data_IF_545347972460
#
_entry.id   IF_545347972460
#
_cell.length_a   1.000
_cell.length_b   1.000
_cell.length_c   1.000
_cell.angle_alpha   90.00
_cell.angle_beta   90.00
_cell.angle_gamma   90.00
#
_symmetry.space_group_name_H-M   'P 1'
#
loop_
_entity.id
_entity.type
_entity.pdbx_description
1 polymer ?
#
# COMPACT_ATOMS: atom_id res chain seq x y z
N UNK A 1 -27.08 -9.70 23.21
CA UNK A 1 -25.86 -10.05 23.17
C UNK A 1 -25.47 -9.43 21.89
N UNK A 2 -25.29 -8.11 21.45
CA UNK A 2 -24.95 -7.27 19.86
C UNK A 2 -23.91 -8.44 19.65
N UNK A 3 -24.57 -8.19 18.33
CA UNK A 3 -23.52 -9.09 17.02
C UNK A 3 -22.12 -8.56 16.94
N UNK A 4 -21.34 -9.47 16.87
CA UNK A 4 -19.86 -8.99 16.56
C UNK A 4 -19.68 -8.06 15.48
N UNK A 5 -18.63 -7.40 15.42
CA UNK A 5 -18.73 -6.56 14.50
C UNK A 5 -17.40 -6.99 13.51
N UNK A 6 -18.06 -7.66 12.53
CA UNK A 6 -17.04 -7.93 11.08
C UNK A 6 -16.55 -7.06 10.63
N UNK A 7 -15.30 -7.95 10.15
CA UNK A 7 -14.19 -6.35 9.10
C UNK A 7 -14.19 -7.50 7.84
N UNK A 8 -14.01 -7.15 7.22
CA UNK A 8 -13.04 -7.91 5.88
C UNK A 8 -11.97 -7.25 5.55
N UNK A 9 -10.68 -7.95 5.67
CA UNK A 9 -9.77 -7.36 5.44
C UNK A 9 -8.84 -7.96 3.98
N UNK A 10 -8.81 -6.89 2.90
CA UNK A 10 -8.54 -7.72 1.68
C UNK A 10 -7.16 -6.74 1.47
N UNK A 11 -5.92 -7.22 0.54
CA UNK A 11 -5.34 -7.27 0.28
C UNK A 11 -5.22 -7.38 -1.53
N UNK A 12 -4.37 -6.49 -2.45
CA UNK A 12 -3.80 -7.15 -3.79
C UNK A 12 -2.77 -7.39 -4.44
N UNK A 13 -2.62 -8.03 -5.28
CA UNK A 13 -1.17 -8.18 -5.88
C UNK A 13 -1.29 -7.37 -7.51
N UNK A 14 -0.80 -6.74 -8.22
CA UNK A 14 -1.06 -6.05 -9.55
C UNK A 14 -0.22 -6.40 -9.96
N UNK A 15 -0.56 -6.60 -11.31
CA UNK A 15 0.34 -6.03 -12.75
C UNK A 15 0.37 -4.52 -13.39
N UNK A 16 0.50 -4.18 -13.96
CA UNK A 16 0.27 -3.34 -15.58
C UNK A 16 -0.02 -3.63 -16.85
N UNK A 17 -0.53 -2.14 -17.43
CA UNK A 17 -0.65 -2.60 -18.29
C UNK A 17 0.16 -3.09 -19.31
N UNK A 18 0.48 -4.02 -20.48
CA UNK A 18 1.43 -4.21 -21.01
C UNK A 18 1.71 -3.27 -22.26
N UNK A 19 0.75 -2.58 -22.72
CA UNK A 19 0.88 -2.17 -24.39
C UNK A 19 1.01 -0.56 -23.93
N UNK A 20 2.18 0.02 -23.08
CA UNK A 20 2.62 1.62 -23.47
C UNK A 20 3.82 1.22 -24.35
N UNK A 21 3.49 1.88 -25.12
CA UNK A 21 5.02 1.89 -26.00
C UNK A 21 6.00 3.23 -25.17
N UNK A 22 6.81 2.73 -24.10
CA UNK A 22 7.55 3.80 -23.19
C UNK A 22 8.05 4.42 -24.29
N UNK A 23 8.45 4.35 -25.17
CA UNK A 23 9.24 5.11 -26.04
C UNK A 23 8.75 6.62 -26.81
N UNK A 24 7.44 6.45 -26.70
CA UNK A 24 6.88 7.74 -27.46
C UNK A 24 6.17 8.45 -26.18
N UNK A 25 6.27 8.29 -24.81
CA UNK A 25 6.01 8.60 -23.93
C UNK A 25 6.95 9.93 -23.22
N UNK A 26 6.32 11.16 -23.24
CA UNK A 26 7.42 12.22 -22.27
C UNK A 26 7.39 11.86 -20.69
N UNK A 27 9.00 12.26 -19.74
CA UNK A 27 9.56 11.75 -19.07
C UNK A 27 8.50 12.25 -18.22
N UNK A 28 7.52 13.35 -18.18
CA UNK A 28 5.78 13.53 -17.32
C UNK A 28 4.78 12.59 -17.62
N UNK A 29 4.63 12.00 -18.68
CA UNK A 29 3.38 11.21 -18.98
C UNK A 29 4.14 10.06 -18.67
N UNK A 30 5.54 9.38 -18.60
CA UNK A 30 6.14 8.17 -17.78
C UNK A 30 5.64 8.02 -16.26
N UNK A 31 6.68 9.28 -15.70
CA UNK A 31 5.87 9.57 -14.21
C UNK A 31 4.12 9.39 -13.74
N UNK A 32 3.60 9.99 -14.36
CA UNK A 32 2.22 10.33 -14.32
C UNK A 32 1.48 8.66 -14.96
N UNK A 33 2.25 7.34 -15.50
CA UNK A 33 1.33 6.37 -15.87
C UNK A 33 2.02 5.17 -14.87
N UNK A 34 3.14 5.30 -14.42
CA UNK A 34 3.78 4.91 -13.53
C UNK A 34 3.15 4.52 -12.05
N UNK A 35 2.26 5.62 -11.89
CA UNK A 35 1.60 6.02 -10.75
C UNK A 35 -0.33 5.22 -11.26
N UNK A 36 0.01 4.71 -12.73
CA UNK A 36 -1.71 4.78 -12.42
C UNK A 36 -2.39 3.53 -13.05
N UNK A 37 -1.30 2.22 -12.92
CA UNK A 37 -1.68 1.13 -13.68
C UNK A 37 -1.52 0.16 -13.00
N UNK A 38 -2.47 -0.47 -11.56
CA UNK A 38 -2.67 -1.71 -10.83
C UNK A 38 -3.59 -2.44 -11.85
N UNK A 39 -3.36 -3.56 -12.30
CA UNK A 39 -4.36 -4.24 -12.70
C UNK A 39 -4.16 -5.88 -11.95
N UNK A 40 -5.25 -5.86 -10.93
CA UNK A 40 -4.98 -7.03 -9.80
C UNK A 40 -5.29 -8.39 -10.58
N UNK A 41 -4.12 -8.98 -10.34
CA UNK A 41 -3.96 -10.68 -10.51
C UNK A 41 -3.88 -11.41 -9.49
N UNK A 42 -3.67 -10.81 -8.29
CA UNK A 42 -4.69 -11.53 -7.14
C UNK A 42 -4.96 -11.35 -6.13
N UNK A 43 -5.89 -11.26 -5.79
CA UNK A 43 -6.87 -10.82 -5.03
C UNK A 43 -6.90 -12.06 -3.85
N UNK A 44 -7.00 -11.68 -2.17
CA UNK A 44 -7.04 -12.38 -1.30
C UNK A 44 -7.98 -11.20 -0.37
N UNK A 45 -8.88 -12.36 0.92
CA UNK A 45 -8.90 -11.34 2.05
C UNK A 45 -9.42 -12.35 3.22
N UNK A 46 -9.94 -11.83 4.51
CA UNK A 46 -10.52 -12.63 5.46
C UNK A 46 -11.53 -11.49 6.07
N UNK A 47 -12.70 -12.57 6.43
CA UNK A 47 -13.12 -12.30 6.97
C UNK A 47 -12.96 -12.40 8.43
N UNK A 48 -12.99 -11.38 9.42
CA UNK A 48 -12.29 -11.73 11.13
C UNK A 48 -13.33 -10.36 12.02
N UNK A 49 -13.35 -11.16 13.38
CA UNK A 49 -13.90 -10.09 14.24
C UNK A 49 -12.57 -10.21 15.38
N UNK A 50 -12.77 -9.38 16.21
CA UNK A 50 -12.36 -8.72 17.60
C UNK A 50 -12.47 -10.24 18.59
N UNK A 51 -13.65 -10.82 18.43
CA UNK A 51 -13.39 -12.04 19.53
C UNK A 51 -13.48 -13.46 19.21
N UNK A 52 -13.46 -13.43 17.80
CA UNK A 52 -12.92 -14.72 17.25
C UNK A 52 -12.13 -14.75 15.99
N UNK A 53 -10.70 -13.84 15.93
CA UNK A 53 -10.15 -13.89 14.98
C UNK A 53 -10.78 -13.87 13.36
N UNK A 54 -9.40 -14.93 12.47
CA UNK A 54 -10.21 -14.65 11.11
C UNK A 54 -11.22 -15.91 11.23
N UNK A 55 -12.42 -15.99 10.81
CA UNK A 55 -13.22 -16.79 10.53
C UNK A 55 -13.64 -17.38 9.58
N UNK A 56 -12.91 -16.77 8.01
CA UNK A 56 -13.25 -17.24 6.54
C UNK A 56 -11.83 -16.56 5.77
N UNK A 57 -11.84 -17.18 4.80
CA UNK A 57 -10.73 -16.50 4.00
C UNK A 57 -11.23 -17.05 2.62
N UNK A 58 -10.60 -15.87 1.27
CA UNK A 58 -10.75 -16.23 0.08
C UNK A 58 -9.80 -15.92 -0.33
N UNK A 59 -9.47 -16.80 -1.62
CA UNK A 59 -7.66 -16.23 -2.60
C UNK A 59 -7.71 -17.02 -3.73
N UNK A 60 -8.09 -15.79 -4.35
CA UNK A 60 -8.49 -16.10 -6.03
C UNK A 60 -7.34 -15.34 -6.78
N UNK A 61 -7.21 -16.10 -8.06
CA UNK A 61 -6.68 -15.69 -9.28
C UNK A 61 -7.76 -14.85 -10.08
N UNK A 62 -6.88 -13.67 -10.88
CA UNK A 62 -8.01 -13.38 -11.60
C UNK A 62 -8.04 -13.84 -12.90
N UNK A 63 -8.62 -14.27 -13.98
CA UNK A 63 -8.60 -15.15 -14.88
C UNK A 63 -7.78 -14.29 -16.17
N UNK A 64 -8.56 -12.82 -16.38
CA UNK A 64 -8.48 -11.88 -17.39
C UNK A 64 -6.83 -11.24 -17.24
N UNK A 65 -6.43 -10.83 -16.24
CA UNK A 65 -4.83 -10.96 -15.78
C UNK A 65 -3.91 -12.32 -15.68
N UNK A 66 -4.23 -12.84 -14.91
CA UNK A 66 -3.54 -13.89 -14.68
C UNK A 66 -2.62 -14.84 -15.68
N UNK A 67 -3.64 -15.18 -15.96
CA UNK A 67 -3.77 -16.33 -17.38
C UNK A 67 -3.07 -15.47 -18.66
N UNK A 68 -3.09 -14.19 -18.77
CA UNK A 68 -2.56 -13.57 -19.67
C UNK A 68 -1.39 -12.99 -19.44
N UNK A 69 -0.32 -14.02 -20.51
CA UNK A 69 1.51 -13.84 -20.10
C UNK A 69 1.77 -12.30 -20.19
N UNK A 70 1.30 -11.64 -21.25
CA UNK A 70 1.35 -10.04 -21.45
C UNK A 70 1.50 -9.44 -20.01
N UNK A 71 0.10 -9.39 -19.33
CA UNK A 71 0.39 -8.64 -18.15
C UNK A 71 0.58 -9.35 -17.09
N UNK A 72 0.82 -10.14 -16.91
CA UNK A 72 1.48 -11.11 -15.72
C UNK A 72 2.75 -10.60 -15.78
N UNK A 73 3.33 -10.97 -16.69
CA UNK A 73 4.69 -10.45 -17.08
C UNK A 73 5.39 -9.24 -16.74
N UNK A 74 3.99 -8.39 -16.51
CA UNK A 74 4.40 -6.84 -15.89
C UNK A 74 4.20 -6.62 -14.49
N UNK A 75 4.06 -7.76 -13.57
CA UNK A 75 3.47 -8.34 -12.42
C UNK A 75 5.66 -7.82 -11.63
N UNK A 76 5.32 -7.07 -10.87
CA UNK A 76 6.79 -6.46 -10.00
C UNK A 76 7.00 -8.58 -8.92
N UNK A 77 6.24 -9.58 -8.36
CA UNK A 77 6.64 -10.19 -8.11
C UNK A 77 6.07 -11.68 -9.12
N UNK A 78 6.26 -11.33 -10.43
CA UNK A 78 6.33 -12.03 -11.92
C UNK A 78 6.77 -13.56 -11.49
N UNK A 79 7.84 -13.48 -10.73
CA UNK A 79 9.19 -14.62 -10.31
C UNK A 79 8.32 -15.77 -9.72
N UNK A 80 6.99 -15.26 -8.84
CA UNK A 80 6.50 -15.95 -8.15
C UNK A 80 5.35 -17.15 -9.01
N UNK A 81 5.24 -16.86 -9.86
CA UNK A 81 4.48 -17.47 -11.03
C UNK A 81 4.17 -19.45 -10.57
N UNK A 82 5.66 -19.63 -10.18
CA UNK A 82 5.43 -21.42 -9.75
C UNK A 82 5.17 -21.45 -8.55
N UNK A 83 5.02 -20.59 -7.87
CA UNK A 83 4.14 -20.86 -6.09
C UNK A 83 2.57 -21.11 -6.42
N UNK A 84 2.32 -19.38 -7.62
CA UNK A 84 0.86 -19.58 -7.97
C UNK A 84 0.18 -21.15 -8.39
N UNK A 85 1.34 -21.60 -9.20
CA UNK A 85 0.86 -22.92 -9.39
C UNK A 85 0.84 -24.20 -8.79
N UNK A 86 1.70 -23.75 -7.87
CA UNK A 86 1.86 -24.97 -6.91
C UNK A 86 0.49 -24.84 -5.49
N UNK A 87 0.42 -23.61 -5.34
CA UNK A 87 -0.72 -23.35 -4.47
C UNK A 87 -2.18 -23.76 -5.19
N UNK A 88 -2.94 -23.60 -6.62
CA UNK A 88 -3.32 -24.19 -7.35
C UNK A 88 -3.23 -25.53 -7.64
N UNK A 89 -2.78 -26.03 -7.31
CA UNK A 89 -2.46 -27.88 -7.37
C UNK A 89 -2.89 -28.16 -5.79
N UNK A 90 -2.59 -27.76 -4.85
CA UNK A 90 -3.02 -28.01 -3.07
C UNK A 90 -4.29 -27.20 -2.85
N UNK A 91 -5.33 -26.69 -4.08
CA UNK A 91 -6.00 -25.91 -3.90
C UNK A 91 -6.52 -24.60 -2.80
N UNK A 92 -5.04 -24.47 -2.77
CA UNK A 92 -4.97 -23.03 -1.98
C UNK A 92 -5.51 -21.97 -2.41
N UNK A 93 -5.48 -21.41 -3.65
CA UNK A 93 -5.88 -20.61 -4.60
C UNK A 93 -6.78 -20.82 -6.02
N UNK A 94 -7.78 -20.10 -6.29
CA UNK A 94 -8.48 -20.51 -7.04
C UNK A 94 -8.80 -19.42 -8.52
N UNK A 95 -8.39 -19.67 -9.81
CA UNK A 95 -8.44 -18.88 -10.70
C UNK A 95 -9.90 -18.79 -10.94
N UNK A 96 -10.02 -17.71 -10.82
CA UNK A 96 -12.24 -17.00 -11.93
C UNK A 96 -11.81 -16.04 -12.57
N UNK A 97 -13.12 -16.03 -13.26
CA UNK A 97 -13.42 -14.51 -13.71
C UNK A 97 -13.82 -13.19 -13.33
N UNK A 98 -13.26 -12.09 -13.03
CA UNK A 98 -13.30 -11.01 -12.61
C UNK A 98 -14.68 -11.18 -11.57
N UNK A 99 -15.86 -10.72 -12.57
CA UNK A 99 -17.07 -10.90 -12.23
C UNK A 99 -17.86 -11.89 -10.99
N UNK A 100 -16.95 -12.97 -11.24
CA UNK A 100 -17.29 -14.16 -10.46
C UNK A 100 -16.39 -13.89 -9.28
N UNK A 101 -15.03 -13.79 -9.29
CA UNK A 101 -14.78 -12.61 -7.55
C UNK A 101 -15.50 -11.41 -6.98
N UNK A 102 -15.90 -10.99 -8.22
CA UNK A 102 -16.44 -9.57 -7.28
C UNK A 102 -17.96 -9.70 -6.78
N UNK A 103 -18.50 -10.73 -7.17
CA UNK A 103 -19.95 -11.61 -6.94
C UNK A 103 -19.73 -12.07 -5.54
N UNK A 104 -18.85 -12.96 -5.40
CA UNK A 104 -18.24 -13.71 -3.87
C UNK A 104 -17.83 -12.28 -3.03
N UNK A 105 -17.18 -11.25 -3.68
CA UNK A 105 -16.50 -10.04 -2.35
C UNK A 105 -17.78 -9.16 -2.11
N UNK A 106 -18.73 -9.21 -3.10
CA UNK A 106 -19.82 -8.51 -2.33
C UNK A 106 -21.02 -8.79 -1.52
N UNK A 107 -21.09 -10.45 -2.07
CA UNK A 107 -21.93 -11.02 -0.87
C UNK A 107 -21.42 -11.12 0.50
N UNK A 108 -19.71 -11.29 0.69
CA UNK A 108 -18.59 -11.35 1.68
C UNK A 108 -19.38 -9.38 2.46
N UNK A 109 -18.93 -8.79 1.75
CA UNK A 109 -19.50 -7.54 2.20
C UNK A 109 -21.00 -6.61 2.92
N UNK A 110 -22.01 -7.66 2.53
CA UNK A 110 -23.35 -7.98 2.80
C UNK A 110 -23.21 -8.09 4.52
N UNK A 111 -22.13 -8.64 5.27
CA UNK A 111 -22.50 -9.19 6.68
C UNK A 111 -20.83 -8.33 7.27
N UNK A 112 -20.27 -7.93 6.53
CA UNK A 112 -19.21 -6.69 7.12
C UNK A 112 -19.39 -5.31 7.61
N UNK A 113 -19.10 -5.14 8.57
CA UNK A 113 -18.81 -3.49 8.76
C UNK A 113 -18.17 -2.42 8.11
N UNK A 114 -17.04 -3.12 7.97
CA UNK A 114 -15.89 -2.51 7.66
C UNK A 114 -14.97 -2.86 6.58
N UNK A 115 -14.49 -2.31 5.04
CA UNK A 115 -13.80 -3.05 4.70
C UNK A 115 -12.59 -2.26 4.85
N UNK A 116 -11.19 -3.33 4.79
CA UNK A 116 -9.66 -2.91 5.45
C UNK A 116 -8.94 -2.86 4.42
N UNK A 117 -7.78 -2.15 4.34
CA UNK A 117 -6.48 -2.67 3.65
C UNK A 117 -5.15 -1.89 4.29
N UNK A 118 -3.90 -2.44 4.23
CA UNK A 118 -3.16 -1.48 4.42
C UNK A 118 -2.58 -0.93 2.75
N UNK A 119 -2.81 0.41 3.27
CA UNK A 119 -2.82 1.54 2.15
C UNK A 119 -4.14 1.53 1.15
N UNK A 120 -5.24 1.26 2.12
CA UNK A 120 -6.63 1.41 1.22
C UNK A 120 -7.26 2.20 -0.04
N UNK A 121 -6.24 2.85 0.50
CA UNK A 121 -6.73 4.11 -1.23
C UNK A 121 -6.16 2.96 -2.52
N UNK A 122 -4.98 2.61 -2.09
CA UNK A 122 -4.19 1.88 -3.13
C UNK A 122 -5.31 0.96 -3.99
N UNK A 123 -5.86 -0.06 -3.02
CA UNK A 123 -6.50 -1.16 -3.02
C UNK A 123 -7.77 -1.23 -3.73
N UNK A 124 -8.59 -0.19 -2.83
CA UNK A 124 -10.20 0.15 -3.24
C UNK A 124 -10.01 1.55 -4.25
N UNK A 125 -9.64 2.50 -4.06
CA UNK A 125 -9.61 3.16 -4.92
C UNK A 125 -8.86 3.55 -6.44
N UNK A 126 -7.57 2.46 -6.34
CA UNK A 126 -6.86 2.50 -7.61
C UNK A 126 -7.16 1.18 -8.32
N UNK A 127 -6.23 -0.44 -7.48
CA UNK A 127 -6.03 -1.34 -7.97
C UNK A 127 -7.66 -2.07 -8.66
N UNK A 128 -8.53 -2.23 -7.57
CA UNK A 128 -9.92 -2.70 -7.96
C UNK A 128 -10.85 -1.95 -8.86
N UNK A 129 -10.79 -0.81 -8.81
CA UNK A 129 -11.67 0.17 -9.62
C UNK A 129 -10.88 0.09 -11.11
N UNK A 130 -9.46 0.00 -11.51
CA UNK A 130 -9.27 0.00 -12.57
C UNK A 130 -9.24 -0.99 -13.37
N UNK A 131 -9.00 -2.61 -12.41
CA UNK A 131 -9.40 -3.90 -13.08
C UNK A 131 -10.72 -3.63 -13.16
N UNK A 132 -11.51 -3.68 -12.71
CA UNK A 132 -13.12 -3.58 -13.37
C UNK A 132 -13.24 -2.65 -14.85
N UNK A 133 -12.50 -1.28 -14.63
CA UNK A 133 -13.04 -0.51 -15.82
C UNK A 133 -11.97 -1.35 -16.99
N UNK A 134 -10.71 -2.17 -16.87
CA UNK A 134 -9.97 -2.94 -17.84
C UNK A 134 -11.59 -3.76 -18.21
N UNK A 135 -11.82 -4.35 -17.32
CA UNK A 135 -12.78 -5.60 -17.74
C UNK A 135 -14.03 -5.67 -18.43
N UNK A 136 -14.43 -4.36 -18.18
CA UNK A 136 -15.51 -4.02 -18.48
C UNK A 136 -15.27 -3.87 -20.15
N UNK A 137 -14.41 -3.36 -20.42
CA UNK A 137 -13.58 -2.55 -21.90
C UNK A 137 -13.38 -3.75 -22.58
N UNK A 138 -12.64 -4.97 -21.97
CA UNK A 138 -12.31 -6.17 -22.59
C UNK A 138 -13.52 -6.83 -23.37
N UNK A 139 -14.53 -7.20 -22.62
CA UNK A 139 -16.21 -7.56 -22.74
C UNK A 139 -16.90 -6.41 -24.02
N UNK A 140 -16.67 -5.51 -23.62
CA UNK A 140 -17.46 -4.38 -25.12
C UNK A 140 -17.14 -4.99 -26.21
N UNK A 141 -18.15 -5.12 -26.71
CA UNK A 141 -18.45 -4.90 -28.16
C UNK A 141 -18.01 -3.87 -28.85
N UNK A 142 -17.52 -2.26 -28.46
CA UNK A 142 -17.07 -1.97 -29.27
C UNK A 142 -15.76 -1.66 -29.14
N UNK A 143 -14.80 -2.45 -28.36
CA UNK A 143 -13.65 -2.65 -28.07
C UNK A 143 -12.50 -2.65 -29.57
N UNK A 144 -12.04 -1.42 -29.87
CA UNK A 144 -11.58 -1.54 -31.06
C UNK A 144 -10.11 -0.69 -31.14
N UNK A 145 -9.61 -0.41 -29.75
CA UNK A 145 -8.71 0.36 -29.83
C UNK A 145 -7.96 0.76 -28.52
N UNK A 146 -6.92 0.20 -28.19
CA UNK A 146 -5.98 0.03 -26.81
C UNK A 146 -5.51 1.46 -26.31
N UNK A 147 -5.68 2.11 -27.46
CA UNK A 147 -4.90 3.64 -27.35
C UNK A 147 -6.06 4.59 -27.14
N UNK A 148 -7.38 3.98 -27.15
CA UNK A 148 -8.61 5.22 -26.46
C UNK A 148 -8.77 4.47 -24.86
N UNK A 149 -8.44 3.64 -24.57
CA UNK A 149 -8.28 2.80 -23.35
C UNK A 149 -7.33 3.54 -22.63
N UNK A 150 -5.55 3.99 -22.50
CA UNK A 150 -4.86 4.58 -22.24
C UNK A 150 -5.29 5.87 -22.11
N UNK A 151 -6.15 6.49 -23.30
CA UNK A 151 -6.03 8.08 -23.17
C UNK A 151 -7.47 8.05 -21.97
N UNK A 152 -8.02 7.17 -21.83
CA UNK A 152 -9.53 7.81 -21.19
C UNK A 152 -9.03 7.32 -19.58
N UNK A 153 -8.18 6.49 -19.46
CA UNK A 153 -7.37 5.84 -18.34
C UNK A 153 -6.68 7.14 -17.64
N UNK A 154 -6.06 7.44 -18.43
CA UNK A 154 -4.66 8.59 -18.22
C UNK A 154 -5.59 10.45 -17.49
N UNK A 155 -6.69 10.24 -18.67
CA UNK A 155 -7.73 11.52 -18.64
C UNK A 155 -8.19 11.30 -17.07
N UNK A 156 -8.97 10.18 -16.59
CA UNK A 156 -9.64 9.97 -15.46
C UNK A 156 -8.15 10.20 -14.12
N UNK A 157 -7.13 9.87 -14.07
CA UNK A 157 -5.93 9.95 -13.15
C UNK A 157 -5.92 11.39 -13.19
N UNK A 158 -5.82 11.88 -14.33
CA UNK A 158 -5.23 13.09 -13.95
C UNK A 158 -6.74 14.06 -13.82
N UNK A 159 -7.89 14.06 -14.07
CA UNK A 159 -9.05 14.23 -13.57
C UNK A 159 -9.24 14.22 -11.76
N UNK A 160 -9.27 12.80 -11.40
CA UNK A 160 -9.24 12.35 -9.96
C UNK A 160 -7.84 13.01 -9.25
N UNK A 161 -6.66 13.10 -9.93
CA UNK A 161 -5.93 14.28 -9.34
C UNK A 161 -5.98 15.34 -9.03
N UNK A 162 -6.57 16.17 -10.13
CA UNK A 162 -7.19 17.68 -9.87
C UNK A 162 -8.53 17.02 -8.68
N UNK A 163 -9.22 16.31 -8.44
CA UNK A 163 -10.43 16.68 -7.91
C UNK A 163 -9.88 16.16 -6.28
N UNK A 164 -8.73 15.36 -6.06
CA UNK A 164 -8.42 15.74 -4.93
C UNK A 164 -7.86 16.89 -3.96
N UNK A 165 -7.55 17.57 -4.45
CA UNK A 165 -7.45 18.77 -4.70
C UNK A 165 -8.54 20.16 -4.35
N UNK A 166 -9.87 19.42 -4.67
CA UNK A 166 -11.48 19.44 -4.55
C UNK A 166 -11.75 18.64 -3.78
N UNK A 167 -12.87 19.20 -2.93
CA UNK A 167 -13.14 18.72 -1.77
C UNK A 167 -14.06 17.72 -1.92
N UNK A 168 -14.49 16.67 -2.98
CA UNK A 168 -15.52 15.58 -3.45
C UNK A 168 -14.72 14.26 -3.24
N UNK A 169 -13.54 14.73 -2.29
CA UNK A 169 -12.64 12.97 -2.20
C UNK A 169 -13.23 12.58 -0.67
N UNK A 170 -13.76 11.16 -1.14
CA UNK A 170 -14.58 10.32 0.40
C UNK A 170 -13.49 9.58 0.64
N UNK A 171 -12.58 9.89 1.63
CA UNK A 171 -11.52 8.64 2.13
C UNK A 171 -11.82 7.56 2.95
N UNK A 172 -13.20 8.43 3.84
CA UNK A 172 -13.82 7.16 4.72
C UNK A 172 -15.02 5.88 3.80
N UNK A 173 -15.22 6.01 2.88
CA UNK A 173 -15.75 4.85 1.95
C UNK A 173 -14.92 4.44 0.56
N UNK A 174 -15.46 2.93 0.45
CA UNK A 174 -15.38 2.38 -0.74
C UNK A 174 -16.98 2.90 -1.88
N UNK A 175 -16.85 2.94 -3.24
CA UNK A 175 -18.04 3.36 -3.80
C UNK A 175 -17.78 2.42 -4.84
N UNK A 176 -18.27 1.46 -4.65
CA UNK A 176 -18.28 0.25 -5.88
C UNK A 176 -19.80 -0.04 -6.08
N UNK A 177 -19.96 -0.90 -7.42
CA UNK A 177 -21.18 -0.86 -8.62
C UNK A 177 -22.19 -0.15 -7.50
N UNK A 178 -22.33 1.03 -7.05
CA UNK A 178 -23.26 1.80 -6.42
C UNK A 178 -23.54 1.84 -5.21
N UNK A 179 -22.61 0.82 -4.35
CA UNK A 179 -22.88 0.98 -2.98
C UNK A 179 -21.55 1.50 -2.98
N UNK A 180 -21.56 1.74 -1.12
CA UNK A 180 -21.06 2.60 -0.69
C UNK A 180 -20.81 2.04 0.95
N UNK A 181 -19.70 1.61 1.07
CA UNK A 181 -19.09 0.37 2.13
C UNK A 181 -17.75 1.34 3.17
N UNK A 182 -18.03 1.21 4.19
CA UNK A 182 -17.42 1.93 5.09
C UNK A 182 -15.60 1.28 5.27
N UNK A 183 -14.70 2.13 5.11
CA UNK A 183 -13.62 2.04 4.73
C UNK A 183 -12.52 2.31 5.85
N UNK A 184 -11.91 1.84 6.12
CA UNK A 184 -10.42 1.50 7.19
C UNK A 184 -9.48 1.17 6.27
N UNK A 185 -8.20 2.26 6.55
CA UNK A 185 -7.12 2.36 6.31
C UNK A 185 -5.99 1.83 7.48
N UNK A 186 -5.62 0.40 7.26
CA UNK A 186 -4.87 -0.15 8.73
C UNK A 186 -3.49 0.64 8.60
N UNK A 187 -2.69 1.10 7.65
CA UNK A 187 -2.07 1.89 7.65
C UNK A 187 -2.08 3.04 8.35
N UNK A 188 -2.77 3.60 8.00
CA UNK A 188 -3.53 5.24 9.24
C UNK A 188 -3.54 4.28 10.77
N UNK A 189 -4.00 3.37 10.88
CA UNK A 189 -4.51 3.06 12.19
C UNK A 189 -3.48 2.52 12.95
N UNK A 190 -2.62 1.73 11.94
CA UNK A 190 -1.52 1.12 12.54
C UNK A 190 -0.05 2.57 13.04
N UNK A 191 -0.39 3.44 12.07
CA UNK A 191 0.69 4.51 12.41
C UNK A 191 0.42 5.00 13.44
N UNK A 192 -0.62 5.67 13.31
CA UNK A 192 -1.44 6.01 14.85
C UNK A 192 -1.14 5.44 16.58
N UNK A 193 -1.25 3.83 16.48
CA UNK A 193 -1.48 3.15 17.49
C UNK A 193 -0.47 2.14 18.30
N UNK A 194 0.66 1.66 16.84
CA UNK A 194 1.57 0.80 16.74
C UNK A 194 3.16 1.68 16.68
N UNK A 195 3.03 2.55 15.58
CA UNK A 195 4.35 2.83 15.12
C UNK A 195 5.01 3.83 15.68
N UNK A 196 4.01 4.82 16.50
CA UNK A 196 4.33 5.76 16.72
C UNK A 196 4.74 5.75 18.23
N UNK A 197 5.16 4.42 18.68
CA UNK A 197 5.72 4.43 19.98
C UNK A 197 7.25 5.11 19.70
N UNK A 198 7.67 5.37 21.15
CA UNK A 198 9.26 5.54 21.18
C UNK A 198 10.08 4.06 20.81
N UNK A 199 9.56 2.73 21.46
CA UNK A 199 10.13 1.52 21.11
C UNK A 199 10.44 1.26 19.42
N UNK A 200 9.05 1.52 19.06
CA UNK A 200 8.92 1.14 17.28
C UNK A 200 9.83 2.41 16.83
N UNK A 201 10.08 3.22 16.96
CA UNK A 201 10.87 4.86 16.21
C UNK A 201 12.57 4.06 16.71
N UNK A 202 13.37 3.77 18.16
CA UNK A 202 14.10 3.13 18.45
C UNK A 202 14.82 2.36 17.93
N UNK A 203 13.86 0.79 17.44
CA UNK A 203 14.13 -0.28 16.96
C UNK A 203 13.66 -0.04 15.36
N UNK A 204 13.81 1.27 15.03
CA UNK A 204 14.12 1.25 13.00
C UNK A 204 14.94 2.38 13.12
N UNK A 205 15.68 3.03 14.22
CA UNK A 205 16.75 3.47 14.66
C UNK A 205 18.06 2.50 14.35
N UNK A 206 17.95 0.95 15.23
CA UNK A 206 18.88 0.37 15.41
C UNK A 206 18.73 -0.41 14.41
N UNK A 207 17.78 -0.62 13.86
CA UNK A 207 17.57 -2.07 12.36
C UNK A 207 17.62 -0.77 11.34
N UNK A 208 18.38 0.44 11.10
CA UNK A 208 18.25 0.67 9.80
C UNK A 208 16.86 0.84 8.80
N UNK A 209 15.57 0.57 9.74
CA UNK A 209 14.41 0.66 8.98
C UNK A 209 13.57 1.81 8.72
N UNK A 210 14.73 2.95 7.88
CA UNK A 210 13.74 4.05 7.45
C UNK A 210 13.79 3.85 5.84
N UNK A 211 12.38 5.30 5.84
CA UNK A 211 11.83 5.33 4.13
C UNK A 211 13.46 5.61 3.42
N UNK A 212 13.29 5.41 2.06
CA UNK A 212 14.28 5.53 1.03
C UNK A 212 15.29 7.01 1.34
N UNK A 213 14.06 8.34 1.56
CA UNK A 213 14.94 9.09 1.70
C UNK A 213 15.94 9.23 3.24
N UNK A 214 15.94 8.51 4.01
CA UNK A 214 16.09 8.46 5.43
C UNK A 214 15.38 9.63 6.24
N UNK A 215 14.28 9.98 5.58
CA UNK A 215 13.43 11.09 6.42
C UNK A 215 12.47 10.27 7.27
N UNK A 216 11.67 9.53 7.57
CA UNK A 216 11.14 8.96 7.96
C UNK A 216 10.88 7.61 8.23
N UNK A 217 10.62 6.80 9.32
CA UNK A 217 10.41 5.56 9.65
C UNK A 217 9.38 4.73 8.98
N UNK A 218 10.43 3.54 7.99
CA UNK A 218 9.96 2.75 8.04
C UNK A 218 8.25 2.44 8.25
N UNK A 219 7.30 2.42 7.22
CA UNK A 219 5.98 2.23 7.85
C UNK A 219 5.28 1.07 7.04
N UNK A 220 6.17 0.24 6.55
CA UNK A 220 5.61 -1.11 5.89
C UNK A 220 4.99 -2.09 6.82
N UNK A 221 3.70 -2.79 6.28
CA UNK A 221 2.90 -4.00 7.06
C UNK A 221 4.63 -4.87 7.90
N UNK A 222 5.29 -5.25 6.67
CA UNK A 222 6.47 -6.18 7.63
C UNK A 222 7.40 -5.92 8.40
N UNK A 223 7.46 -4.50 8.28
CA UNK A 223 8.59 -3.84 9.12
C UNK A 223 7.23 -3.77 10.86
N UNK A 224 6.04 -3.52 10.50
CA UNK A 224 5.09 -3.10 11.72
C UNK A 224 4.95 -4.11 12.52
N UNK A 225 4.97 -5.66 11.38
CA UNK A 225 4.73 -7.16 11.73
C UNK A 225 6.10 -7.26 12.44
N UNK A 226 7.36 -7.42 11.89
CA UNK A 226 8.51 -7.59 12.73
C UNK A 226 8.54 -7.00 14.19
N UNK A 227 7.74 -5.74 14.28
CA UNK A 227 7.67 -4.90 15.59
C UNK A 227 6.84 -5.79 16.63
N UNK A 228 5.46 -6.20 15.81
CA UNK A 228 4.42 -6.51 16.56
C UNK A 228 5.18 -8.49 17.43
N UNK A 229 5.84 -8.64 16.34
CA UNK A 229 6.21 -10.52 16.93
C UNK A 229 7.50 -10.60 17.24
N UNK A 230 8.12 -9.19 17.21
CA UNK A 230 9.52 -9.22 17.78
C UNK A 230 10.23 -10.54 17.07
N UNK A 231 9.64 -10.67 15.84
CA UNK A 231 10.59 -11.41 14.57
C UNK A 231 11.21 -10.64 13.59
N UNK A 232 11.97 -10.09 13.51
CA UNK A 232 13.36 -9.46 13.22
C UNK A 232 13.29 -9.84 11.37
N UNK A 233 13.18 -11.45 11.34
CA UNK A 233 13.28 -12.23 10.52
C UNK A 233 12.04 -11.82 9.89
N UNK A 234 10.99 -11.98 10.10
CA UNK A 234 10.06 -12.08 9.40
C UNK A 234 9.59 -11.14 8.06
N UNK A 235 9.39 -12.30 7.04
CA UNK A 235 9.52 -11.42 5.86
C UNK A 235 7.73 -11.70 5.26
N UNK A 236 7.44 -11.12 4.86
CA UNK A 236 6.36 -11.05 3.72
C UNK A 236 6.40 -12.03 2.64
N UNK A 237 5.51 -13.15 2.45
CA UNK A 237 4.99 -13.46 1.34
C UNK A 237 4.93 -12.87 0.03
N UNK A 238 4.13 -12.05 0.27
CA UNK A 238 3.68 -11.31 -1.12
C UNK A 238 2.57 -12.03 -1.84
N UNK A 239 1.56 -12.85 -0.93
CA UNK A 239 0.51 -12.94 -1.84
C UNK A 239 -0.51 -12.13 -1.07
N UNK A 240 -1.69 -11.90 -1.95
CA UNK A 240 -2.88 -11.42 -1.65
C UNK A 240 -3.42 -11.90 0.43
N UNK A 241 -3.54 -13.19 0.10
CA UNK A 241 -4.24 -13.69 1.31
C UNK A 241 -3.38 -13.87 2.09
N UNK A 242 -2.03 -14.34 2.10
CA UNK A 242 -1.16 -13.69 3.32
C UNK A 242 -1.47 -12.55 4.01
N UNK A 243 -0.88 -11.49 3.18
CA UNK A 243 -0.99 -9.83 3.28
C UNK A 243 -2.02 -9.68 4.00
N UNK A 244 -3.26 -9.81 3.92
CA UNK A 244 -4.20 -9.91 4.33
C UNK A 244 -4.93 -10.82 6.03
N UNK A 245 -3.85 -11.47 5.83
CA UNK A 245 -3.92 -12.32 7.06
C UNK A 245 -2.65 -11.07 8.17
N UNK A 246 -2.09 -10.74 7.57
CA UNK A 246 -0.89 -10.20 8.29
C UNK A 246 -1.49 -8.65 8.63
N UNK A 247 -2.23 -8.33 8.04
CA UNK A 247 -3.27 -6.70 8.13
C UNK A 247 -4.04 -6.97 8.88
N UNK A 248 -4.79 -8.03 9.02
CA UNK A 248 -5.42 -8.51 10.27
C UNK A 248 -5.10 -8.58 11.38
N UNK A 249 -3.76 -9.01 11.69
CA UNK A 249 -3.26 -8.89 13.17
C UNK A 249 -2.83 -7.56 13.28
N UNK A 250 -2.23 -6.99 12.24
CA UNK A 250 -1.97 -5.68 12.93
C UNK A 250 -3.16 -4.81 13.03
N UNK A 251 -4.35 -4.68 12.21
CA UNK A 251 -5.34 -4.26 12.61
C UNK A 251 -6.10 -4.20 14.23
N UNK A 252 -6.21 -5.84 14.23
CA UNK A 252 -6.90 -5.88 15.83
C UNK A 252 -5.73 -5.52 16.80
N UNK A 253 -4.07 -5.38 16.84
CA UNK A 253 -3.18 -4.83 17.63
C UNK A 253 -3.49 -3.08 18.07
N UNK A 254 -3.45 -2.80 16.84
CA UNK A 254 -3.52 -1.43 16.41
C UNK A 254 -5.19 -1.15 17.72
N UNK A 255 -6.59 -2.15 17.44
CA UNK A 255 -7.82 -1.86 18.02
C UNK A 255 -7.44 -1.80 20.05
N UNK A 256 -6.79 -2.85 19.79
CA UNK A 256 -6.38 -3.01 21.56
C UNK A 256 -5.67 -1.57 21.97
N UNK A 257 -5.19 -1.07 21.45
CA UNK A 257 -4.65 0.26 21.83
C UNK A 257 -5.53 1.62 21.56
N UNK A 258 -6.35 1.54 21.29
CA UNK A 258 -7.25 2.39 20.59
C UNK A 258 -8.73 2.23 19.66
N UNK A 259 -9.09 3.37 19.06
CA UNK A 259 -10.49 3.38 18.60
C UNK A 259 -9.64 3.43 17.36
N UNK A 260 -10.82 3.48 16.37
CA UNK A 260 -10.65 4.14 14.94
C UNK A 260 -11.55 5.53 14.83
N UNK A 261 -10.43 5.83 14.09
CA UNK A 261 -10.35 7.79 14.07
C UNK A 261 -10.69 7.45 12.48
N UNK A 262 -11.98 8.43 12.44
CA UNK A 262 -12.24 8.86 10.61
C UNK A 262 -11.28 9.75 10.68
N UNK A 263 -10.74 9.55 9.05
CA UNK A 263 -9.92 10.79 8.52
C UNK A 263 -8.26 10.05 8.49
N UNK A 264 -8.17 9.05 9.21
CA UNK A 264 -6.45 8.68 9.50
C UNK A 264 -6.09 8.09 8.12
N UNK A 265 -6.85 8.40 6.97
CA UNK A 265 -6.39 7.44 5.73
C UNK A 265 -5.42 8.41 4.89
N UNK A 266 -5.13 9.99 5.50
CA UNK A 266 -4.18 10.33 4.87
C UNK A 266 -2.93 10.88 5.16
N UNK A 267 -1.70 10.50 4.53
CA UNK A 267 -0.21 10.93 5.04
C UNK A 267 0.25 10.03 6.23
N UNK A 268 -0.30 8.54 6.69
CA UNK A 268 -0.20 8.59 7.90
C UNK A 268 1.47 8.73 8.32
N UNK A 269 2.53 8.54 7.27
CA UNK A 269 4.02 8.69 7.98
C UNK A 269 4.11 9.97 8.37
N UNK A 270 2.93 11.34 8.49
CA UNK A 270 3.12 12.27 8.85
C UNK A 270 3.17 12.26 10.99
N UNK A 271 1.95 11.09 11.15
CA UNK A 271 1.98 10.77 12.80
C UNK A 271 3.01 10.59 13.11
N UNK A 272 3.94 10.07 12.65
CA UNK A 272 5.34 9.74 12.84
C UNK A 272 6.40 10.87 13.50
N UNK A 273 6.16 11.94 12.83
CA UNK A 273 7.22 12.87 12.62
C UNK A 273 8.70 12.59 11.38
N UNK A 274 9.35 13.13 12.05
CA UNK A 274 10.56 13.46 11.10
C UNK A 274 11.59 12.95 12.05
N UNK A 275 12.24 11.40 11.32
CA UNK A 275 13.52 11.29 11.51
C UNK A 275 14.18 12.25 12.67
N UNK A 276 14.60 13.11 11.81
CA UNK A 276 15.75 14.34 12.39
C UNK A 276 15.36 14.72 13.16
N UNK A 277 13.79 15.21 13.46
CA UNK A 277 13.47 15.78 14.67
C UNK A 277 12.88 14.72 15.99
N UNK A 278 13.03 13.29 15.54
CA UNK A 278 13.28 12.56 16.48
C UNK A 278 14.68 12.15 16.88
N UNK A 279 15.38 11.85 15.92
CA UNK A 279 16.94 11.95 16.35
C UNK A 279 17.62 12.85 17.60
N UNK A 280 16.83 14.31 17.25
CA UNK A 280 17.21 15.96 17.63
C UNK A 280 16.45 16.11 19.01
N UNK A 281 15.59 15.40 19.51
CA UNK A 281 14.67 15.45 20.63
C UNK A 281 14.87 14.67 21.36
N UNK A 282 15.07 13.27 21.04
CA UNK A 282 14.69 12.19 21.99
C UNK A 282 16.70 11.63 22.97
N UNK A 283 15.87 11.44 23.83
CA UNK A 283 16.94 10.82 25.03
C UNK A 283 17.05 8.81 24.27
N UNK A 284 18.72 8.91 24.44
CA UNK A 284 19.17 7.83 24.13
C UNK A 284 19.23 7.34 22.61
N UNK A 285 19.15 8.00 21.63
CA UNK A 285 19.96 7.95 20.66
C UNK A 285 21.04 8.23 20.25
N UNK A 286 21.77 7.28 19.73
CA UNK A 286 23.59 7.01 19.40
C UNK A 286 23.99 7.80 18.74
N UNK A 287 25.40 8.55 18.27
CA UNK A 287 26.51 8.78 17.42
C UNK A 287 26.11 8.03 16.09
N UNK A 288 26.10 6.47 16.40
CA UNK A 288 25.86 5.74 15.24
C UNK A 288 24.24 5.64 14.30
N UNK A 289 23.38 6.02 15.78
CA UNK A 289 21.79 6.35 14.78
C UNK A 289 21.86 7.06 14.18
N UNK A 290 22.19 8.41 14.24
CA UNK A 290 22.55 9.40 13.75
C UNK A 290 23.25 9.63 12.31
N UNK A 291 24.21 8.78 12.13
CA UNK A 291 25.38 8.88 11.27
C UNK A 291 24.64 7.92 9.85
N UNK A 292 24.00 6.85 10.73
CA UNK A 292 23.23 5.80 9.66
C UNK A 292 21.82 6.62 8.51
N UNK A 293 21.04 7.85 9.75
CA UNK A 293 19.86 8.55 9.22
C UNK A 293 20.81 9.72 7.79
N UNK A 294 22.09 10.32 7.97
CA UNK A 294 22.72 11.15 7.25
C UNK A 294 22.92 10.28 6.46
N UNK A 295 24.03 9.18 6.13
CA UNK A 295 24.01 8.23 4.87
C UNK A 295 23.00 7.90 4.14
N UNK A 296 21.95 7.43 4.92
CA UNK A 296 20.62 7.23 3.83
C UNK A 296 20.04 8.15 2.95
N UNK A 297 20.46 9.89 3.66
CA UNK A 297 19.94 11.07 3.20
C UNK A 297 21.14 11.06 1.67
N UNK A 298 22.01 11.00 2.22
CA UNK A 298 23.20 10.98 0.68
C UNK A 298 23.17 9.88 0.38
N UNK A 299 22.85 9.25 0.24
CA UNK A 299 22.52 7.71 -0.97
C UNK A 299 21.12 8.01 -1.92
N UNK A 300 20.03 8.87 -1.24
CA UNK A 300 19.12 9.25 -1.73
C UNK A 300 19.12 10.50 -2.63
N UNK A 301 20.59 11.67 -2.27
CA UNK A 301 20.70 13.11 -3.06
C UNK A 301 21.34 12.59 -4.15
N UNK A 302 21.58 13.55 -5.23
CA UNK A 302 21.87 13.38 -6.58
C UNK A 302 23.24 14.05 -5.71
N UNK A 303 24.42 13.71 -6.22
CA UNK A 303 26.14 14.09 -6.77
C UNK A 303 25.82 15.53 -6.67
N UNK A 304 25.27 16.25 -7.40
CA UNK A 304 25.33 17.35 -8.13
C UNK A 304 24.08 18.57 -7.18
N UNK A 305 24.42 19.21 -6.82
CA UNK A 305 23.64 20.26 -6.18
C UNK A 305 22.99 21.06 -7.26
N UNK A 306 23.67 21.73 -8.38
CA UNK A 306 22.93 22.59 -9.20
C UNK A 306 21.40 21.82 -9.85
N UNK A 307 21.43 20.48 -10.15
CA UNK A 307 20.42 19.54 -10.74
C UNK A 307 19.72 19.56 -9.77
N UNK A 308 19.59 19.37 -8.26
CA UNK A 308 18.58 19.57 -7.44
C UNK A 308 17.15 20.34 -7.59
N UNK A 309 16.02 19.36 -7.50
CA UNK A 309 14.86 19.99 -7.78
C UNK A 309 14.33 20.30 -5.94
N UNK A 310 13.10 21.07 -5.52
CA UNK A 310 12.67 21.78 -4.58
C UNK A 310 12.62 21.20 -3.60
N UNK A 311 12.42 19.44 -3.75
CA UNK A 311 12.48 18.67 -2.54
C UNK A 311 13.58 17.81 -1.98
N UNK A 312 14.78 17.93 -3.27
CA UNK A 312 15.98 17.52 -3.02
C UNK A 312 16.42 18.39 -2.22
N UNK A 313 16.37 19.66 -2.57
CA UNK A 313 16.91 21.05 -2.07
C UNK A 313 16.55 21.35 -0.47
N UNK A 314 15.25 20.71 -0.26
CA UNK A 314 14.51 21.13 1.03
C UNK A 314 15.08 19.76 1.94
N UNK A 315 15.61 18.44 1.31
CA UNK A 315 16.02 16.88 2.22
C UNK A 315 17.73 17.60 2.14
N UNK A 316 18.46 18.09 1.37
CA UNK A 316 20.01 18.53 1.58
C UNK A 316 19.84 19.75 2.79
N UNK A 317 18.91 20.45 2.75
CA UNK A 317 18.97 21.50 4.37
C UNK A 317 18.60 20.22 5.34
N UNK A 318 18.12 19.31 5.69
CA UNK A 318 17.73 18.84 6.55
C UNK A 318 19.04 17.64 7.38
N UNK A 319 19.57 17.51 6.40
CA UNK A 319 20.82 16.77 5.92
C UNK A 319 22.13 17.37 7.10
N UNK A 320 22.35 18.87 6.56
CA UNK A 320 23.18 19.63 6.78
C UNK A 320 22.68 20.06 8.47
N UNK A 321 21.39 20.55 8.79
CA UNK A 321 20.91 20.63 9.97
C UNK A 321 21.33 19.05 11.33
N UNK A 322 20.91 17.90 10.38
CA UNK A 322 21.70 16.80 11.07
C UNK A 322 22.99 16.76 11.26
N UNK A 323 24.08 17.19 10.32
CA UNK A 323 25.19 16.88 10.73
C UNK A 323 25.80 17.98 11.74
N UNK A 324 25.26 19.56 12.05
CA UNK A 324 25.25 20.35 12.67
C UNK A 324 25.30 20.01 14.25
N UNK A 325 24.19 18.87 14.28
CA UNK A 325 23.45 18.02 15.46
C UNK A 325 24.49 17.39 16.06
N UNK A 326 25.04 16.25 14.82
CA UNK A 326 26.30 15.26 15.10
C UNK A 326 27.25 15.94 15.40
N UNK A 327 27.97 17.01 15.23
CA UNK A 327 29.27 17.77 15.31
C UNK A 327 28.90 18.69 16.80
N UNK A 328 28.00 19.10 17.42
CA UNK A 328 27.09 19.76 18.52
C UNK A 328 27.35 18.79 19.35
N UNK A 329 26.86 17.16 19.78
CA UNK A 329 26.85 16.48 20.44
C UNK A 329 27.67 15.33 20.27
N UNK A 330 28.67 15.38 19.70
CA UNK A 330 29.46 13.65 19.92
C UNK A 330 30.97 14.44 18.92
#
# INVERSE_FOLDING_TARGET
MGKAVRYMILDTETATLPFINEWELTPDDKKKLAIAKPLVYDIGWTIASRTHGIMEKRNFLVAETFSVPAVFNTAYYKEKRSLYFDMMKRGEITVLPWDAIMEILLTDLQDAAYICAYNAMFDFKKAIIFTELYIRKLYSPNYHEWEDLQREFCHRILTEKKKRNERDFDPEHFIFRGEKYPMIDIWGVACKYLLNSSNYKKMCLESGKMSDTGLYFSTSAEVAMQYLSQRFDFIEDHTALSDAEIETELLFAALKRGKIIEGLVYFPFRLLGETIEYITSARGVTEQMALMVKERMEDYLPDDADNMNKYEKSLFGKKLALEEFIEENW
#
